data_IF_375093494455
#
_entry.id   IF_375093494455
#
_cell.length_a   1.000
_cell.length_b   1.000
_cell.length_c   1.000
_cell.angle_alpha   90.00
_cell.angle_beta   90.00
_cell.angle_gamma   90.00
#
_symmetry.space_group_name_H-M   'P 1'
#
loop_
_entity.id
_entity.type
_entity.pdbx_description
1 polymer ?
#
# COMPACT_ATOMS: atom_id res chain seq x y z
N UNK A 1 25.45 -23.16 -14.05
CA UNK A 1 24.53 -24.62 -13.96
C UNK A 1 24.97 -25.76 -13.15
N UNK A 2 26.01 -25.64 -12.11
CA UNK A 2 26.89 -26.69 -11.58
C UNK A 2 26.58 -26.62 -9.71
N UNK A 3 26.16 -25.40 -9.73
CA UNK A 3 26.66 -24.92 -7.85
C UNK A 3 25.29 -25.45 -7.21
N UNK A 4 23.41 -25.90 -8.51
CA UNK A 4 22.37 -26.09 -7.40
C UNK A 4 22.36 -27.43 -7.02
N UNK A 5 23.05 -28.24 -7.34
CA UNK A 5 22.72 -29.44 -7.19
C UNK A 5 23.18 -30.58 -6.22
N UNK A 6 24.40 -29.11 -5.92
CA UNK A 6 24.68 -29.90 -3.82
C UNK A 6 23.94 -29.37 -2.84
N UNK A 7 23.03 -28.45 -3.10
CA UNK A 7 22.30 -27.73 -1.93
C UNK A 7 20.75 -28.33 -1.51
N UNK A 8 20.66 -29.27 -2.26
CA UNK A 8 18.98 -29.62 -1.98
C UNK A 8 19.48 -30.98 -1.13
N UNK A 9 19.01 -31.46 0.28
CA UNK A 9 18.73 -32.45 0.69
C UNK A 9 17.23 -33.11 0.60
N UNK A 10 16.91 -33.78 -0.64
CA UNK A 10 15.40 -34.13 -0.65
C UNK A 10 15.36 -35.23 0.35
N UNK A 11 14.63 -34.98 1.21
CA UNK A 11 13.54 -35.95 2.36
C UNK A 11 12.37 -35.92 1.94
N UNK A 12 11.59 -37.24 1.66
CA UNK A 12 11.01 -37.73 1.02
C UNK A 12 9.33 -37.07 1.99
N UNK A 13 9.04 -36.49 1.29
CA UNK A 13 7.71 -35.49 2.14
C UNK A 13 7.06 -34.79 2.27
N UNK A 14 7.92 -33.49 2.17
CA UNK A 14 8.28 -32.07 2.11
C UNK A 14 8.50 -31.40 1.16
N UNK A 15 7.86 -30.68 0.49
CA UNK A 15 7.93 -29.22 -0.50
C UNK A 15 8.92 -28.38 0.02
N UNK A 16 10.21 -28.32 -0.47
CA UNK A 16 11.25 -27.58 -0.15
C UNK A 16 10.80 -26.25 -0.95
N UNK A 17 10.80 -25.33 -0.51
CA UNK A 17 10.49 -23.41 -0.92
C UNK A 17 12.12 -23.51 -1.40
N UNK A 18 12.30 -23.32 -3.10
CA UNK A 18 13.29 -22.27 -3.55
C UNK A 18 13.26 -21.20 -2.52
N UNK A 19 14.37 -21.29 -2.20
CA UNK A 19 14.65 -20.46 -0.78
C UNK A 19 15.73 -18.89 -1.83
N UNK A 20 15.89 -19.37 -2.44
CA UNK A 20 16.95 -18.10 -3.25
C UNK A 20 16.82 -18.31 -4.44
N UNK A 21 16.98 -17.11 -5.36
CA UNK A 21 17.21 -16.77 -7.04
C UNK A 21 18.87 -16.28 -7.34
N UNK A 22 19.05 -16.70 -8.00
CA UNK A 22 20.63 -15.99 -8.23
C UNK A 22 20.53 -15.90 -9.70
N UNK A 23 20.01 -14.41 -9.89
CA UNK A 23 19.59 -14.27 -11.24
C UNK A 23 20.09 -12.55 -11.59
N UNK A 24 20.74 -12.40 -12.39
CA UNK A 24 20.68 -10.86 -13.13
C UNK A 24 19.39 -10.09 -13.86
N UNK A 25 18.80 -10.85 -14.45
CA UNK A 25 17.31 -10.75 -15.74
C UNK A 25 16.80 -10.61 -14.92
N UNK A 26 15.93 -9.40 -15.09
CA UNK A 26 14.92 -8.43 -14.42
C UNK A 26 13.66 -9.19 -14.45
N UNK A 27 13.39 -9.94 -15.85
CA UNK A 27 11.97 -10.72 -16.38
C UNK A 27 12.06 -12.00 -15.26
N UNK A 28 13.46 -12.83 -15.07
CA UNK A 28 13.42 -14.18 -14.11
C UNK A 28 12.96 -13.26 -12.53
N UNK A 29 13.29 -12.18 -12.25
CA UNK A 29 13.25 -12.15 -10.56
C UNK A 29 11.69 -11.79 -10.49
N UNK A 30 11.44 -11.30 -11.60
CA UNK A 30 9.96 -10.67 -11.75
C UNK A 30 8.52 -12.13 -11.98
N UNK A 31 9.27 -13.36 -12.57
CA UNK A 31 8.88 -14.10 -12.49
C UNK A 31 8.84 -14.95 -11.12
N UNK A 32 9.76 -14.94 -10.54
CA UNK A 32 10.17 -15.69 -9.23
C UNK A 32 9.51 -14.76 -8.16
N UNK A 33 9.25 -13.47 -8.06
CA UNK A 33 8.18 -13.14 -7.45
C UNK A 33 6.93 -12.86 -7.67
N UNK A 34 6.52 -13.25 -9.06
CA UNK A 34 4.89 -14.20 -9.19
C UNK A 34 4.52 -15.30 -8.46
N UNK A 35 5.75 -16.13 -9.38
CA UNK A 35 5.71 -17.80 -8.57
C UNK A 35 6.00 -17.96 -7.70
N UNK A 36 6.47 -17.17 -6.51
CA UNK A 36 6.18 -17.12 -5.26
C UNK A 36 4.85 -17.24 -4.47
N UNK A 37 3.88 -16.18 -4.94
CA UNK A 37 3.06 -15.94 -4.88
C UNK A 37 1.82 -17.23 -5.57
N UNK A 38 1.94 -17.55 -6.24
CA UNK A 38 0.84 -18.42 -7.28
C UNK A 38 0.74 -19.98 -7.07
N UNK A 39 1.86 -20.44 -6.39
CA UNK A 39 1.79 -21.96 -5.95
C UNK A 39 0.64 -22.72 -5.65
N UNK A 40 0.24 -23.38 -6.59
CA UNK A 40 -0.75 -24.66 -6.26
C UNK A 40 -0.39 -25.39 -5.99
N UNK A 41 -1.08 -26.24 -5.27
CA UNK A 41 -0.83 -28.29 -5.14
C UNK A 41 -0.29 -28.21 -6.02
N UNK A 42 0.63 -29.40 -5.90
CA UNK A 42 1.16 -30.57 -7.16
C UNK A 42 -0.21 -31.10 -7.94
N UNK A 43 -1.57 -30.81 -7.74
CA UNK A 43 -2.69 -31.14 -8.07
C UNK A 43 -3.21 -30.38 -9.10
N UNK A 44 -2.76 -29.03 -8.66
CA UNK A 44 -3.25 -27.89 -9.77
C UNK A 44 -4.12 -27.28 -9.11
N UNK A 45 -4.56 -27.14 -7.94
CA UNK A 45 -5.88 -27.05 -7.68
C UNK A 45 -5.58 -25.73 -6.68
N UNK A 46 -6.24 -24.53 -7.19
CA UNK A 46 -6.00 -23.11 -5.95
C UNK A 46 -6.64 -23.32 -4.97
N UNK A 47 -5.60 -23.62 -3.85
CA UNK A 47 -6.05 -22.94 -2.74
C UNK A 47 -6.51 -22.01 -2.26
N UNK A 48 -8.08 -21.71 -1.82
CA UNK A 48 -9.04 -20.72 -1.68
C UNK A 48 -8.33 -20.35 0.26
N UNK A 49 -7.77 -20.80 0.66
CA UNK A 49 -7.25 -20.17 2.33
C UNK A 49 -6.01 -20.05 1.73
N UNK A 50 -5.87 -18.85 1.97
CA UNK A 50 -4.87 -18.09 2.24
C UNK A 50 -5.00 -18.19 4.09
N UNK A 51 -3.35 -18.58 4.25
CA UNK A 51 -3.41 -18.81 5.77
C UNK A 51 -2.12 -18.74 5.57
N UNK A 52 -1.83 -17.48 6.36
CA UNK A 52 -0.10 -17.66 7.20
C UNK A 52 1.06 -17.53 6.43
N UNK A 53 1.44 -17.31 5.22
CA UNK A 53 2.93 -17.03 4.82
C UNK A 53 2.72 -15.98 3.35
N UNK A 54 2.16 -14.78 3.95
CA UNK A 54 2.19 -13.82 2.88
C UNK A 54 3.62 -13.07 2.72
N UNK A 55 4.47 -13.51 2.11
CA UNK A 55 5.62 -13.02 1.94
C UNK A 55 5.19 -11.26 1.66
N UNK A 56 5.69 -10.20 2.17
CA UNK A 56 6.13 -8.86 1.62
C UNK A 56 6.65 -8.25 -0.08
N UNK A 57 7.44 -9.39 -0.37
CA UNK A 57 8.30 -9.34 -1.51
C UNK A 57 10.06 -9.62 -1.37
N UNK A 58 10.61 -9.29 -2.26
CA UNK A 58 11.95 -10.16 -2.30
C UNK A 58 12.82 -8.96 -1.78
N UNK A 59 13.98 -9.99 -0.84
CA UNK A 59 15.31 -9.17 -0.68
C UNK A 59 16.59 -9.17 -1.43
N UNK A 60 16.67 -8.47 -2.52
CA UNK A 60 18.14 -8.64 -3.47
C UNK A 60 19.50 -8.26 -2.91
N UNK A 61 20.25 -9.35 -2.41
CA UNK A 61 21.40 -8.95 -2.37
C UNK A 61 22.79 -9.36 -3.25
N UNK A 62 23.48 -8.61 -3.30
CA UNK A 62 25.00 -9.06 -4.25
C UNK A 62 25.68 -9.81 -3.63
N UNK A 63 26.04 -11.07 -4.40
CA UNK A 63 26.57 -12.27 -4.33
C UNK A 63 28.67 -11.71 -4.39
N UNK A 64 28.86 -10.47 -4.59
CA UNK A 64 30.54 -10.37 -4.57
C UNK A 64 31.10 -10.58 -3.55
N UNK A 65 32.32 -11.08 -3.49
CA UNK A 65 33.21 -11.11 -2.37
C UNK A 65 33.04 -9.75 -1.34
N UNK A 66 32.56 -8.52 -2.11
CA UNK A 66 32.76 -7.47 -1.10
C UNK A 66 31.87 -7.05 -0.55
N UNK A 67 30.82 -7.99 -0.84
CA UNK A 67 29.35 -7.90 0.08
C UNK A 67 29.41 -7.75 1.48
N UNK A 68 30.13 -7.82 2.19
CA UNK A 68 29.93 -7.73 3.67
C UNK A 68 29.19 -6.61 4.18
N UNK A 69 28.21 -7.19 5.24
CA UNK A 69 27.82 -6.41 5.86
C UNK A 69 28.49 -5.25 6.95
N UNK A 70 28.32 -4.30 6.25
CA UNK A 70 28.72 -2.92 7.16
C UNK A 70 27.85 -2.26 7.83
N UNK A 71 27.66 -1.97 9.33
CA UNK A 71 26.64 -1.12 9.69
C UNK A 71 26.73 0.02 9.40
N UNK A 72 25.27 0.78 9.31
CA UNK A 72 25.04 2.04 8.34
C UNK A 72 25.12 2.16 6.91
N UNK A 73 25.60 0.89 6.49
CA UNK A 73 25.52 0.99 4.80
C UNK A 73 24.50 -0.34 4.16
N UNK A 74 23.54 -0.03 3.74
CA UNK A 74 21.98 -0.64 3.14
C UNK A 74 22.96 -0.68 1.60
N UNK A 75 23.15 -2.25 1.55
CA UNK A 75 23.82 -3.18 0.28
C UNK A 75 22.52 -3.99 -0.38
N UNK A 76 21.48 -3.98 0.18
CA UNK A 76 20.74 -4.96 -0.23
C UNK A 76 18.80 -4.15 -0.84
N UNK A 77 18.35 -4.48 -1.89
CA UNK A 77 17.08 -3.94 -2.06
C UNK A 77 15.76 -4.77 -1.85
N UNK A 78 15.00 -4.02 -1.33
CA UNK A 78 13.75 -4.81 -0.97
C UNK A 78 13.17 -4.17 -1.99
N UNK A 79 12.68 -5.33 -3.15
CA UNK A 79 11.32 -5.47 -3.96
C UNK A 79 10.56 -5.78 -3.42
N UNK A 80 9.31 -5.05 -3.59
CA UNK A 80 7.81 -5.54 -2.67
C UNK A 80 6.82 -5.30 -4.10
N UNK A 81 6.11 -5.88 -3.61
CA UNK A 81 4.62 -6.04 -4.81
C UNK A 81 4.30 -4.51 -5.20
N UNK A 82 4.08 -4.12 -4.24
CA UNK A 82 3.90 -2.11 -4.58
C UNK A 82 4.93 -1.59 -5.06
N UNK A 83 5.24 -1.88 -5.62
CA UNK A 83 6.22 -1.27 -6.70
C UNK A 83 5.79 -1.58 -8.06
N UNK A 84 5.17 -2.66 -8.44
CA UNK A 84 4.80 -2.82 -9.61
C UNK A 84 3.59 -2.29 -9.47
N UNK A 85 3.48 -0.95 -10.70
CA UNK A 85 2.10 -0.22 -11.10
C UNK A 85 0.85 -0.99 -11.23
N UNK A 86 1.01 -2.53 -11.83
CA UNK A 86 0.05 -3.15 -12.24
C UNK A 86 -1.34 -3.39 -10.92
N UNK A 87 -0.37 -3.13 -9.60
CA UNK A 87 -1.05 -4.41 -8.88
C UNK A 87 -1.93 -3.29 -7.20
N UNK A 88 -1.99 -1.63 -7.35
CA UNK A 88 -2.62 -1.19 -6.84
C UNK A 88 -3.64 -1.44 -7.04
N UNK A 89 -4.21 -1.95 -5.32
CA UNK A 89 -6.00 -1.77 -5.37
C UNK A 89 -6.55 -0.01 -5.54
N UNK A 90 -6.93 0.57 -6.39
CA UNK A 90 -7.84 1.91 -6.72
C UNK A 90 -8.91 1.73 -5.66
N UNK A 91 -9.74 3.03 -5.07
CA UNK A 91 -10.68 3.74 -4.31
C UNK A 91 -10.80 4.25 -4.65
N UNK A 92 -12.39 4.54 -5.48
CA UNK A 92 -13.08 5.71 -5.33
C UNK A 92 -13.69 6.65 -3.96
N UNK A 93 -12.93 7.29 -3.04
CA UNK A 93 -13.62 7.57 -2.22
C UNK A 93 -14.02 9.55 -2.05
N UNK A 94 -14.80 9.86 -1.26
CA UNK A 94 -15.46 11.23 -0.96
C UNK A 94 -14.82 11.91 -0.28
N UNK A 95 -14.40 13.20 -0.22
CA UNK A 95 -13.36 14.23 0.85
C UNK A 95 -15.15 14.69 1.14
N UNK A 96 -14.70 14.33 3.08
CA UNK A 96 -15.96 14.87 3.51
C UNK A 96 -15.66 16.06 4.58
N UNK A 97 -14.46 16.14 4.92
CA UNK A 97 -13.34 16.70 6.12
C UNK A 97 -12.00 17.10 5.38
N UNK A 98 -11.70 18.31 6.08
CA UNK A 98 -10.36 18.80 6.27
C UNK A 98 -9.51 19.03 7.77
N UNK A 99 -8.27 18.85 7.72
CA UNK A 99 -7.50 19.56 8.22
C UNK A 99 -6.55 20.55 7.83
N UNK A 100 -6.62 21.66 8.59
CA UNK A 100 -5.22 22.71 8.06
C UNK A 100 -3.96 22.14 8.19
N UNK A 101 -3.28 22.33 7.09
CA UNK A 101 -1.93 22.15 7.18
C UNK A 101 -1.20 23.20 8.63
N UNK A 102 0.27 23.10 8.96
CA UNK A 102 0.81 23.11 9.63
C UNK A 102 2.65 23.53 8.98
N UNK A 103 2.70 24.92 9.46
CA UNK A 103 4.12 25.12 8.98
C UNK A 103 3.94 25.90 7.09
N UNK A 104 4.35 25.00 6.23
CA UNK A 104 5.14 25.68 5.23
C UNK A 104 3.61 25.51 4.27
N UNK A 105 2.40 24.79 4.98
CA UNK A 105 1.00 24.44 4.06
C UNK A 105 -0.07 25.53 5.08
N UNK A 106 0.77 26.46 5.98
CA UNK A 106 -0.68 27.21 6.50
C UNK A 106 -1.01 28.14 5.76
N UNK A 107 -2.84 28.30 5.70
CA UNK A 107 -3.91 28.67 5.04
C UNK A 107 -4.22 27.40 4.13
N UNK A 108 -3.38 26.37 3.55
CA UNK A 108 -4.43 25.64 2.92
C UNK A 108 -4.82 24.11 3.63
N UNK A 109 -5.15 23.39 3.04
CA UNK A 109 -5.69 21.94 3.86
C UNK A 109 -4.65 20.96 3.90
N UNK A 110 -4.09 20.28 5.15
CA UNK A 110 -2.74 19.79 4.78
C UNK A 110 -3.08 18.44 4.67
N UNK A 111 -4.49 17.93 4.63
CA UNK A 111 -4.89 16.70 4.58
C UNK A 111 -6.47 16.20 4.85
N UNK A 112 -7.00 15.29 4.00
CA UNK A 112 -8.39 15.63 4.06
C UNK A 112 -8.86 14.31 4.82
N UNK A 113 -10.24 13.87 5.15
CA UNK A 113 -10.52 12.94 5.82
C UNK A 113 -11.71 12.21 4.91
N UNK A 114 -11.00 11.22 4.18
CA UNK A 114 -12.44 10.41 3.01
C UNK A 114 -12.97 9.23 3.47
N UNK A 115 -14.02 9.33 2.73
CA UNK A 115 -15.45 8.13 3.29
C UNK A 115 -15.92 7.28 1.88
N UNK A 116 -16.00 6.51 1.96
CA UNK A 116 -16.82 5.68 0.87
C UNK A 116 -18.58 5.84 1.37
N UNK A 117 -19.34 5.77 0.52
CA UNK A 117 -20.58 5.58 0.59
C UNK A 117 -21.29 4.13 0.73
N UNK A 118 -22.05 4.07 1.62
CA UNK A 118 -22.57 2.77 1.76
C UNK A 118 -24.05 2.58 1.60
N UNK A 119 -24.69 2.12 0.30
CA UNK A 119 -25.53 2.16 -0.35
C UNK A 119 -27.03 1.46 0.61
N UNK A 120 -26.59 0.49 1.70
CA UNK A 120 -27.75 0.14 2.58
C UNK A 120 -27.77 0.53 3.89
N UNK A 121 -27.22 1.74 4.06
CA UNK A 121 -27.40 2.35 5.05
C UNK A 121 -27.26 3.93 5.09
N UNK A 122 -27.31 4.16 3.30
CA UNK A 122 -27.69 5.41 3.33
C UNK A 122 -26.63 6.72 3.81
N UNK A 123 -25.25 6.32 4.39
CA UNK A 123 -24.32 6.59 5.07
C UNK A 123 -23.30 6.95 4.36
N UNK A 124 -22.76 8.04 4.69
CA UNK A 124 -20.93 8.01 4.46
C UNK A 124 -19.91 7.57 5.50
N UNK A 125 -19.04 6.52 5.09
CA UNK A 125 -18.47 5.72 6.33
C UNK A 125 -16.71 6.57 6.29
N UNK A 126 -16.15 6.97 7.20
CA UNK A 126 -14.89 7.50 7.12
C UNK A 126 -13.72 6.16 6.68
N UNK A 127 -13.02 6.14 5.81
CA UNK A 127 -11.66 5.06 5.53
C UNK A 127 -10.98 5.49 6.40
N UNK A 128 -9.89 6.38 5.75
CA UNK A 128 -8.88 7.11 5.94
C UNK A 128 -8.93 8.70 6.10
N UNK A 129 -7.58 8.81 6.75
CA UNK A 129 -7.12 10.23 6.70
C UNK A 129 -6.24 10.30 5.55
N UNK A 130 -5.89 11.48 4.82
CA UNK A 130 -4.91 11.39 3.38
C UNK A 130 -3.32 11.61 4.17
N UNK A 131 -2.79 10.40 3.88
CA UNK A 131 -1.37 10.54 4.00
C UNK A 131 -0.69 11.74 3.41
N UNK A 132 0.52 11.97 4.38
CA UNK A 132 1.35 13.55 3.73
C UNK A 132 2.51 13.57 2.13
N UNK A 133 2.25 12.66 1.80
CA UNK A 133 2.11 12.09 0.72
C UNK A 133 1.44 12.54 -0.62
N UNK A 134 0.45 13.82 -0.42
CA UNK A 134 0.28 14.66 -1.50
C UNK A 134 0.81 15.56 -1.84
N UNK A 135 1.54 15.76 -3.12
CA UNK A 135 2.10 16.98 -3.72
C UNK A 135 1.37 18.27 -2.86
N UNK A 136 2.31 19.10 -3.24
CA UNK A 136 1.40 20.95 -2.67
C UNK A 136 0.31 21.38 -3.52
N UNK A 137 0.82 20.76 -5.38
CA UNK A 137 -0.36 21.21 -6.06
C UNK A 137 -0.92 20.97 -5.73
N UNK A 138 -1.28 19.19 -5.62
CA UNK A 138 -2.54 18.64 -5.74
C UNK A 138 -3.33 19.21 -4.30
N UNK A 139 -2.58 19.25 -3.15
CA UNK A 139 -3.09 20.30 -1.81
C UNK A 139 -4.38 21.21 -2.26
N UNK A 140 -3.09 22.11 -2.94
CA UNK A 140 -3.72 23.82 -3.35
C UNK A 140 -5.19 23.44 -4.56
N UNK A 141 -4.82 22.54 -5.50
CA UNK A 141 -6.08 22.10 -6.31
C UNK A 141 -7.34 22.05 -5.37
N UNK A 142 -7.33 20.71 -5.03
CA UNK A 142 -7.84 20.38 -3.98
C UNK A 142 -8.60 21.11 -2.67
N UNK A 143 -7.67 22.06 -2.18
CA UNK A 143 -7.74 22.97 -1.22
C UNK A 143 -9.11 23.65 -2.11
N UNK A 144 -8.64 24.77 -3.14
CA UNK A 144 -9.61 25.57 -3.76
C UNK A 144 -10.99 24.61 -4.39
N UNK A 145 -10.48 24.08 -4.89
CA UNK A 145 -11.66 23.43 -5.30
C UNK A 145 -13.50 22.78 -4.06
N UNK A 146 -12.72 22.54 -2.76
CA UNK A 146 -13.32 22.25 -1.90
C UNK A 146 -13.78 23.68 -1.07
N UNK A 147 -13.29 24.61 -1.31
CA UNK A 147 -13.11 25.58 -0.87
C UNK A 147 -14.88 25.94 -0.76
N UNK A 148 -15.64 26.18 -1.77
CA UNK A 148 -17.08 26.71 -1.88
C UNK A 148 -18.00 25.39 -1.49
N UNK A 149 -17.67 24.51 -0.74
CA UNK A 149 -18.38 23.50 -0.60
C UNK A 149 -18.40 23.18 1.36
N UNK A 150 -17.71 23.74 2.11
CA UNK A 150 -17.46 24.17 3.28
C UNK A 150 -19.06 24.30 3.76
N UNK A 151 -18.93 23.11 4.65
CA UNK A 151 -20.44 23.12 5.38
C UNK A 151 -20.02 23.50 7.09
N UNK A 152 -21.02 24.26 8.01
CA UNK A 152 -20.35 23.87 9.00
C UNK A 152 -20.02 23.40 10.30
N UNK A 153 -21.04 22.19 9.98
CA UNK A 153 -21.10 21.07 10.82
C UNK A 153 -21.33 19.93 9.78
N UNK A 154 -21.21 18.07 10.47
CA UNK A 154 -20.68 17.16 9.54
C UNK A 154 -22.55 17.21 9.65
N UNK A 155 -22.70 16.22 8.39
CA UNK A 155 -23.98 15.39 8.20
C UNK A 155 -24.52 14.40 8.98
N UNK A 156 -25.57 14.47 9.51
CA UNK A 156 -26.06 13.42 10.60
C UNK A 156 -25.75 11.76 9.57
N UNK A 157 -25.41 11.78 8.47
CA UNK A 157 -25.50 10.58 7.72
C UNK A 157 -23.45 10.93 7.71
N UNK A 158 -23.04 11.01 8.08
CA UNK A 158 -21.32 11.23 7.78
C UNK A 158 -21.50 10.19 9.33
N UNK A 159 -20.39 8.78 9.23
CA UNK A 159 -20.18 8.00 10.12
C UNK A 159 -18.64 8.10 10.05
N UNK A 160 -18.04 8.52 11.45
CA UNK A 160 -16.37 8.84 11.34
C UNK A 160 -15.92 8.99 12.79
N UNK A 161 -14.90 8.26 13.27
CA UNK A 161 -14.70 8.37 14.44
C UNK A 161 -14.17 9.65 15.00
N UNK A 162 -14.72 10.36 15.89
CA UNK A 162 -14.94 11.30 16.41
C UNK A 162 -13.35 11.71 17.56
N UNK A 163 -13.12 10.47 18.35
CA UNK A 163 -12.46 10.50 19.07
C UNK A 163 -10.65 10.66 18.62
N UNK A 164 -10.88 9.73 17.49
CA UNK A 164 -9.72 9.71 16.72
C UNK A 164 -9.44 10.59 16.00
N UNK A 165 -10.64 11.15 15.24
CA UNK A 165 -10.26 12.16 13.92
C UNK A 165 -11.22 13.61 14.53
N UNK A 166 -10.31 14.88 14.74
CA UNK A 166 -11.05 15.99 14.96
C UNK A 166 -11.00 16.79 13.99
N UNK A 167 -11.66 16.52 12.37
CA UNK A 167 -11.36 17.75 11.36
C UNK A 167 -11.81 19.20 11.67
N UNK A 168 -10.93 19.85 11.63
CA UNK A 168 -11.09 21.59 11.46
C UNK A 168 -12.60 22.25 10.22
N UNK A 169 -12.44 21.60 9.33
CA UNK A 169 -13.77 22.10 7.93
C UNK A 169 -14.11 20.60 7.45
N UNK A 170 -15.16 21.11 7.53
CA UNK A 170 -16.41 19.82 6.93
C UNK A 170 -16.75 20.26 5.69
N UNK A 171 -17.18 19.43 4.87
CA UNK A 171 -17.84 19.77 3.21
C UNK A 171 -19.27 18.85 2.97
N UNK A 172 -19.69 19.19 2.05
CA UNK A 172 -20.89 18.82 1.33
C UNK A 172 -20.55 17.93 0.07
N UNK A 173 -20.76 16.58 0.16
CA UNK A 173 -20.19 15.59 -0.80
C UNK A 173 -20.11 15.77 -2.32
N UNK A 174 -19.35 16.25 -2.80
CA UNK A 174 -19.71 16.45 -4.49
C UNK A 174 -18.79 15.77 -5.13
N UNK A 175 -17.67 15.57 -4.69
CA UNK A 175 -16.40 14.91 -5.85
C UNK A 175 -16.16 13.63 -5.01
N UNK A 176 -15.53 12.75 -6.46
CA UNK A 176 -14.88 11.57 -5.71
C UNK A 176 -13.47 11.81 -6.55
N UNK A 177 -12.77 11.30 -5.29
CA UNK A 177 -11.42 11.07 -6.03
C UNK A 177 -10.87 10.05 -5.83
N UNK A 178 -10.40 9.08 -6.81
CA UNK A 178 -9.27 8.18 -7.02
C UNK A 178 -8.47 8.21 -5.92
N UNK A 179 -8.54 7.03 -5.11
CA UNK A 179 -6.96 7.00 -3.99
C UNK A 179 -6.62 5.60 -4.25
N UNK A 180 -5.24 6.09 -4.10
CA UNK A 180 -4.38 4.60 -4.19
C UNK A 180 -4.04 4.13 -2.80
N UNK A 181 -4.45 3.03 -2.58
CA UNK A 181 -4.06 2.94 -1.01
C UNK A 181 -2.28 2.25 -1.06
N UNK A 182 -1.53 2.47 0.06
CA UNK A 182 -0.03 2.34 0.00
C UNK A 182 -0.25 1.92 1.22
N UNK A 183 -0.13 1.02 1.30
CA UNK A 183 0.57 0.11 2.86
C UNK A 183 1.50 0.70 2.69
N UNK A 184 1.24 0.87 4.36
CA UNK A 184 2.58 1.84 5.16
C UNK A 184 3.36 0.77 5.77
N UNK A 185 4.68 1.07 5.59
CA UNK A 185 5.77 -0.28 5.74
C UNK A 185 7.03 -0.11 7.43
N UNK A 186 6.17 0.31 8.05
CA UNK A 186 6.91 0.54 9.73
C UNK A 186 6.17 0.26 10.96
N UNK A 187 6.05 -0.99 10.85
CA UNK A 187 6.06 -1.41 12.76
C UNK A 187 6.50 -2.97 12.28
#
# INVERSE_FOLDING_TARGET
>A
MKYLHGSLNEESGFLQFPTALISSDPEEIQQFLLSAERRLDNNGRRREKMGSDSYEGLVIKKLSTDAAYVPNKRDWLKLKKDYMASLWDSLDLVPIAAFYGCGKRTGLYGSFLLACYDYNKDEFQSICKTAPGFSEQMLEELSARLRNKVIPKPKPYYRYNADIFKPDVWFEPSEVSEMYLKQDKDK
#
